data_IF_891083333594
#
_entry.id   IF_891083333594
#
_cell.length_a   1.000
_cell.length_b   1.000
_cell.length_c   1.000
_cell.angle_alpha   90.00
_cell.angle_beta   90.00
_cell.angle_gamma   90.00
#
_symmetry.space_group_name_H-M   'P 1'
#
loop_
_entity.id
_entity.type
_entity.pdbx_description
1 polymer ?
#
# COMPACT_ATOMS: atom_id res chain seq x y z
N UNK A 1 13.49 5.21 25.59
CA UNK A 1 12.22 6.56 25.17
C UNK A 1 12.82 6.28 23.67
N UNK A 2 11.63 5.60 23.21
CA UNK A 2 11.14 5.30 21.71
C UNK A 2 10.79 6.39 21.03
N UNK A 3 11.51 6.95 20.26
CA UNK A 3 10.90 8.01 19.02
C UNK A 3 10.02 7.68 18.59
N UNK A 4 8.76 7.87 18.53
CA UNK A 4 7.30 8.17 18.11
C UNK A 4 7.62 8.20 16.94
N UNK A 5 7.96 7.06 15.20
CA UNK A 5 7.47 7.30 14.15
C UNK A 5 6.58 8.02 13.86
N UNK A 6 7.20 9.13 13.58
CA UNK A 6 6.07 10.32 12.94
C UNK A 6 5.13 9.80 11.78
N UNK A 7 4.29 9.34 11.79
CA UNK A 7 3.05 9.26 11.10
C UNK A 7 2.64 10.07 9.73
N UNK A 8 3.31 9.69 8.53
CA UNK A 8 4.02 10.68 7.38
C UNK A 8 2.37 10.73 6.40
N UNK A 9 1.61 9.78 6.72
CA UNK A 9 0.17 10.07 5.77
C UNK A 9 -0.50 11.03 6.37
N UNK A 10 -1.25 11.31 5.07
CA UNK A 10 -2.54 11.92 5.11
C UNK A 10 -3.77 11.53 5.76
N UNK A 11 -3.87 10.17 6.29
CA UNK A 11 -4.85 9.17 6.37
C UNK A 11 -4.42 9.09 7.96
N UNK A 12 -5.28 8.48 9.14
CA UNK A 12 -5.00 7.88 10.05
C UNK A 12 -4.18 6.34 10.22
N UNK A 13 -3.55 5.87 11.05
CA UNK A 13 -2.82 5.02 11.00
C UNK A 13 -3.84 3.70 10.78
N UNK A 14 -5.06 3.56 11.32
CA UNK A 14 -5.60 2.60 11.26
C UNK A 14 -7.12 2.61 9.82
N UNK A 15 -6.28 3.42 9.44
CA UNK A 15 -7.55 3.74 7.91
C UNK A 15 -7.70 2.24 7.29
N UNK A 16 -8.81 1.90 6.85
CA UNK A 16 -9.19 0.79 6.25
C UNK A 16 -8.38 0.66 4.54
N UNK A 17 -7.40 -0.05 4.07
CA UNK A 17 -6.90 -0.35 2.95
C UNK A 17 -7.17 -1.68 2.60
N UNK A 18 -6.89 -2.16 1.10
CA UNK A 18 -7.26 -3.47 0.59
C UNK A 18 -6.28 -3.92 0.48
N UNK A 19 -5.53 -5.17 0.46
CA UNK A 19 -4.51 -5.79 -0.21
C UNK A 19 -5.39 -7.34 -0.04
N UNK A 20 -4.11 -8.48 -0.44
CA UNK A 20 -4.49 -9.62 -0.75
C UNK A 20 -3.88 -10.42 0.16
N UNK A 21 -4.65 -11.69 0.39
CA UNK A 21 -3.98 -13.26 1.49
C UNK A 21 -2.38 -12.88 1.39
N UNK A 22 -2.25 -13.26 -0.11
CA UNK A 22 -0.45 -14.12 -0.15
C UNK A 22 0.51 -12.66 -0.07
N UNK A 23 0.04 -11.71 0.33
CA UNK A 23 1.08 -10.28 0.66
C UNK A 23 0.84 -10.42 2.53
N UNK A 24 0.02 -10.45 3.35
CA UNK A 24 -0.53 -10.64 4.32
C UNK A 24 0.45 -11.72 4.85
N UNK A 25 0.09 -13.04 4.51
CA UNK A 25 1.04 -13.89 4.38
C UNK A 25 2.99 -14.13 4.19
N UNK A 26 3.28 -12.85 3.37
CA UNK A 26 4.52 -13.30 3.16
C UNK A 26 4.64 -13.76 1.64
N UNK A 27 4.07 -14.41 0.93
CA UNK A 27 4.46 -14.78 0.29
C UNK A 27 4.28 -14.42 -1.22
N UNK A 28 4.02 -13.43 -1.59
CA UNK A 28 4.32 -12.25 -2.25
C UNK A 28 4.72 -10.63 -1.77
N UNK A 29 5.71 -10.57 -2.36
CA UNK A 29 5.47 -8.71 -2.35
C UNK A 29 4.45 -7.73 -2.65
N UNK A 30 4.69 -6.32 -2.40
CA UNK A 30 2.99 -5.14 -2.98
C UNK A 30 4.17 -4.99 -4.14
N UNK A 31 3.57 -4.77 -5.42
CA UNK A 31 3.72 -4.47 -6.67
C UNK A 31 3.53 -3.55 -7.28
N UNK A 32 2.05 -3.05 -6.09
CA UNK A 32 1.11 -2.23 -6.97
C UNK A 32 0.40 -1.60 -5.93
N UNK A 33 0.51 -0.67 -5.95
CA UNK A 33 -0.28 0.87 -4.85
C UNK A 33 -1.82 1.10 -5.79
N UNK A 34 -2.43 1.80 -5.82
CA UNK A 34 -3.40 2.64 -6.10
C UNK A 34 -4.08 3.61 -4.89
N UNK A 35 -4.28 4.80 -4.93
CA UNK A 35 -5.00 5.50 -4.49
C UNK A 35 -6.23 6.10 -5.37
N UNK A 36 -7.42 5.41 -4.84
CA UNK A 36 -8.40 5.58 -5.36
C UNK A 36 -8.71 7.36 -5.74
N UNK A 37 -9.33 7.76 -6.45
CA UNK A 37 -9.51 8.80 -6.88
C UNK A 37 -10.49 9.66 -6.18
N UNK A 38 -11.83 9.29 -6.10
CA UNK A 38 -13.34 9.28 -5.13
C UNK A 38 -13.31 9.37 -3.98
N UNK A 39 -12.52 8.33 -2.90
CA UNK A 39 -12.73 8.28 -2.10
C UNK A 39 -11.34 8.10 -1.03
N UNK A 40 -10.44 8.31 -1.68
CA UNK A 40 -8.77 7.58 -1.48
C UNK A 40 -8.90 6.94 -1.02
N UNK A 41 -9.28 5.78 -0.88
CA UNK A 41 -8.97 4.42 -0.72
C UNK A 41 -7.37 3.86 -0.93
N UNK A 42 -7.06 3.52 -0.24
CA UNK A 42 -5.78 2.71 -0.27
C UNK A 42 -6.00 1.29 -0.41
N UNK A 43 -5.07 0.61 -1.65
CA UNK A 43 -4.78 -0.48 -2.36
C UNK A 43 -3.72 -0.97 -2.32
N UNK A 44 -3.35 -2.40 -1.68
CA UNK A 44 -1.97 -2.65 -1.93
C UNK A 44 -1.82 -4.09 -2.64
N UNK A 45 -1.30 -4.30 -3.54
CA UNK A 45 -1.29 -5.54 -4.83
C UNK A 45 -0.05 -6.57 -5.44
N UNK A 46 -0.53 -7.54 -5.55
CA UNK A 46 1.06 -7.87 -6.47
C UNK A 46 1.38 -7.77 -7.34
N UNK A 47 0.64 -7.06 -8.65
CA UNK A 47 0.43 -6.30 -9.98
C UNK A 47 0.58 -7.92 -10.80
N UNK A 48 -0.13 -8.73 -10.59
CA UNK A 48 -1.06 -9.48 -11.34
C UNK A 48 -2.34 -9.62 -10.85
N UNK A 49 -2.97 -10.28 -11.66
CA UNK A 49 -4.84 -10.23 -12.38
C UNK A 49 -5.12 -10.57 -10.67
N UNK A 50 -5.70 -9.71 -9.85
CA UNK A 50 -6.72 -10.53 -8.72
C UNK A 50 -7.73 -10.73 -8.83
N UNK A 51 -8.01 -12.40 -8.16
CA UNK A 51 -9.25 -12.75 -7.87
C UNK A 51 -9.76 -11.64 -6.72
N UNK A 52 -11.01 -11.17 -6.83
CA UNK A 52 -11.54 -10.21 -5.94
C UNK A 52 -11.85 -11.17 -4.65
N UNK A 53 -11.83 -12.43 -4.49
CA UNK A 53 -12.16 -13.69 -3.60
C UNK A 53 -11.10 -13.52 -2.44
N UNK A 54 -10.22 -13.08 -2.95
CA UNK A 54 -8.72 -12.86 -2.16
C UNK A 54 -8.58 -11.65 -1.32
N UNK A 55 -9.42 -10.43 -1.68
CA UNK A 55 -9.41 -9.17 -1.19
C UNK A 55 -9.51 -8.84 0.30
N UNK A 56 -8.71 -8.46 1.18
CA UNK A 56 -9.06 -8.20 2.24
C UNK A 56 -9.08 -7.26 2.94
N UNK A 57 -9.36 -6.44 4.15
CA UNK A 57 -9.59 -5.05 4.68
C UNK A 57 -8.06 -5.11 5.50
N UNK A 58 -7.18 -4.28 5.79
CA UNK A 58 -6.53 -4.19 6.88
C UNK A 58 -6.35 -2.84 7.30
N UNK A 59 -5.25 -2.73 8.70
CA UNK A 59 -4.82 -0.73 8.63
C UNK A 59 -3.55 -0.53 7.73
N UNK A 60 -3.70 0.74 7.48
CA UNK A 60 -2.59 1.22 6.61
C UNK A 60 -1.29 0.89 7.67
N UNK A 61 -1.32 0.86 8.55
CA UNK A 61 -0.28 0.57 9.75
C UNK A 61 0.33 -0.57 9.61
N UNK A 62 -1.05 -1.30 9.46
CA UNK A 62 -0.16 -3.30 9.31
C UNK A 62 0.68 -3.04 7.95
N UNK A 63 0.11 -2.31 7.13
CA UNK A 63 0.54 -2.61 5.71
C UNK A 63 1.99 -1.91 5.55
N UNK A 64 2.45 -0.50 6.69
CA UNK A 64 3.54 -0.35 6.80
C UNK A 64 4.39 -1.03 7.25
N UNK A 65 4.12 -1.84 8.30
CA UNK A 65 5.12 -2.60 9.35
C UNK A 65 5.35 -3.76 8.56
N UNK A 66 4.34 -4.17 7.93
CA UNK A 66 4.68 -5.67 6.47
C UNK A 66 6.03 -4.78 5.66
N UNK A 67 5.46 -3.85 5.35
CA UNK A 67 6.48 -3.46 4.23
C UNK A 67 7.00 -1.88 4.24
N UNK A 68 8.04 -1.54 5.04
CA UNK A 68 8.44 -0.08 5.36
C UNK A 68 8.46 0.47 3.93
N UNK A 69 8.76 0.25 2.93
CA UNK A 69 8.96 0.81 1.33
C UNK A 69 7.69 1.81 1.21
N UNK A 70 6.81 1.70 2.00
CA UNK A 70 5.53 2.20 1.78
C UNK A 70 5.60 3.53 2.17
N UNK A 71 6.26 3.78 3.15
CA UNK A 71 6.86 4.86 3.88
C UNK A 71 7.42 6.00 2.53
N UNK A 72 7.51 5.81 1.25
CA UNK A 72 8.38 6.50 0.06
C UNK A 72 7.15 6.83 -0.83
N UNK A 73 5.68 6.40 -0.42
CA UNK A 73 4.84 6.70 -1.24
C UNK A 73 3.71 7.39 0.20
N UNK A 74 3.71 7.95 1.37
CA UNK A 74 3.37 8.73 2.01
C UNK A 74 2.66 9.86 1.53
N UNK A 75 3.02 10.50 0.33
CA UNK A 75 2.49 11.73 -0.30
C UNK A 75 1.59 11.63 -1.63
N UNK A 76 1.85 10.34 -2.03
CA UNK A 76 0.68 9.64 -3.23
C UNK A 76 -1.00 9.94 -3.06
N UNK A 77 -1.13 11.20 -3.91
CA UNK A 77 -2.55 11.58 -4.28
C UNK A 77 -3.62 10.37 -4.79
N UNK A 78 -4.59 11.16 -4.40
CA UNK A 78 -5.86 10.41 -5.22
C UNK A 78 -5.93 10.19 -6.57
N UNK A 79 -6.23 9.47 -7.17
CA UNK A 79 -6.04 9.21 -8.59
C UNK A 79 -4.36 8.88 -8.85
N UNK A 80 -3.54 8.51 -8.23
CA UNK A 80 -2.67 8.19 -8.37
C UNK A 80 -2.08 6.67 -8.49
N UNK A 81 -1.25 5.95 -8.94
CA UNK A 81 -0.91 4.51 -8.89
C UNK A 81 0.98 4.92 -9.11
N UNK A 82 1.49 3.64 -7.68
CA UNK A 82 3.16 3.25 -7.81
C UNK A 82 3.32 1.94 -8.07
N UNK A 83 3.83 1.63 -9.14
CA UNK A 83 4.29 0.07 -9.10
C UNK A 83 6.07 -0.11 -9.50
N UNK A 84 6.20 -1.14 -8.90
CA UNK A 84 7.70 -1.63 -8.99
C UNK A 84 7.69 -3.17 -9.82
N UNK A 85 8.77 -3.32 -10.03
CA UNK A 85 8.86 -4.81 -10.54
C UNK A 85 9.62 -5.75 -9.66
N UNK A 86 10.40 -5.60 -8.58
CA UNK A 86 10.49 -6.37 -7.14
C UNK A 86 10.40 -5.38 -5.69
N UNK A 87 10.51 -5.92 -4.84
CA UNK A 87 10.36 -5.20 -3.29
C UNK A 87 11.36 -4.17 -3.52
N UNK A 88 12.69 -4.77 -3.76
CA UNK A 88 14.49 -3.69 -3.78
C UNK A 88 13.83 -2.44 -4.72
N UNK A 89 13.29 -2.68 -6.04
CA UNK A 89 13.03 -1.79 -6.84
C UNK A 89 12.11 -0.51 -6.49
N UNK A 90 12.48 0.59 -6.67
CA UNK A 90 12.19 1.87 -6.38
C UNK A 90 10.83 2.13 -7.26
N UNK A 91 9.68 2.58 -6.34
CA UNK A 91 8.16 2.87 -6.95
C UNK A 91 8.23 3.92 -7.85
N UNK A 92 8.10 3.84 -9.46
CA UNK A 92 7.59 4.32 -10.31
C UNK A 92 5.71 4.79 -10.11
N UNK A 93 5.94 6.13 -10.62
CA UNK A 93 4.48 6.56 -9.85
C UNK A 93 3.98 7.17 -11.18
N UNK A 94 2.22 6.99 -10.92
CA UNK A 94 2.17 7.56 -12.78
C UNK A 94 0.19 7.90 -11.98
N UNK A 95 -0.07 9.03 -12.97
CA UNK A 95 -1.70 9.33 -12.77
C UNK A 95 -2.59 8.47 -13.44
N UNK A 96 -3.36 8.00 -12.86
CA UNK A 96 -4.57 7.10 -13.23
C UNK A 96 -5.73 7.47 -14.32
#
# INVERSE_FOLDING_TARGET
MEGTALWLFDAPPNVACLTVRSILDGHKPILAVVRDFEDGAWSFLTGEDIEMADALLVSLKSIVELDPSIIDLADLQPGWTAVRGHRDMPWQRAIK
#
